data_IF_144186812290
#
_entry.id   IF_144186812290
#
_cell.length_a   1.000
_cell.length_b   1.000
_cell.length_c   1.000
_cell.angle_alpha   90.00
_cell.angle_beta   90.00
_cell.angle_gamma   90.00
#
_symmetry.space_group_name_H-M   'P 1'
#
loop_
_entity.id
_entity.type
_entity.pdbx_description
1 polymer ?
#
# COMPACT_ATOMS: atom_id res chain seq x y z
N UNK A 1 -18.32 7.49 -3.80
CA UNK A 1 -18.17 6.32 -3.14
C UNK A 1 -16.97 6.77 -2.14
N UNK A 2 -17.15 6.53 -0.66
CA UNK A 2 -15.75 6.70 0.40
C UNK A 2 -14.95 5.24 0.03
N UNK A 3 -13.40 5.85 -0.31
CA UNK A 3 -12.40 4.97 -0.35
C UNK A 3 -12.00 4.14 0.83
N UNK A 4 -12.83 5.01 2.10
CA UNK A 4 -12.83 4.44 2.91
C UNK A 4 -13.66 3.32 4.03
N UNK A 5 -13.27 2.37 4.97
CA UNK A 5 -14.03 1.75 5.86
C UNK A 5 -14.31 2.30 7.45
N UNK A 6 -14.89 3.01 8.01
CA UNK A 6 -14.63 3.23 9.11
C UNK A 6 -14.25 2.12 10.29
N UNK A 7 -15.08 1.01 9.94
CA UNK A 7 -14.30 -0.52 11.31
C UNK A 7 -13.61 -0.94 10.84
N UNK A 8 -12.76 -0.63 9.88
CA UNK A 8 -11.44 -1.29 9.44
C UNK A 8 -10.34 0.05 9.80
N UNK A 9 -10.32 1.22 10.17
CA UNK A 9 -9.63 2.40 10.57
C UNK A 9 -10.00 2.17 12.05
N UNK A 10 -11.15 2.21 12.65
CA UNK A 10 -11.55 2.10 14.14
C UNK A 10 -10.38 0.25 14.71
N UNK A 11 -10.82 -0.16 14.41
CA UNK A 11 -9.62 -1.51 14.22
C UNK A 11 -8.10 -1.11 14.30
N UNK A 12 -7.86 -0.53 13.54
CA UNK A 12 -6.33 -0.44 13.46
C UNK A 12 -5.60 0.73 14.52
N UNK A 13 -6.72 1.28 14.88
CA UNK A 13 -6.27 2.42 16.25
C UNK A 13 -6.52 1.71 17.13
N UNK A 14 -7.44 1.06 17.20
CA UNK A 14 -7.63 0.27 19.03
C UNK A 14 -5.78 -0.55 18.96
N UNK A 15 -6.01 -1.38 17.94
CA UNK A 15 -4.91 -2.09 17.92
C UNK A 15 -3.37 -1.57 17.66
N UNK A 16 -3.17 -0.09 17.41
CA UNK A 16 -1.96 0.30 16.91
C UNK A 16 -0.69 -0.29 17.42
N UNK A 17 -0.66 -0.09 18.75
CA UNK A 17 0.81 -0.56 19.63
C UNK A 17 1.03 -2.08 19.10
N UNK A 18 0.07 -2.70 19.24
CA UNK A 18 0.13 -4.02 19.09
C UNK A 18 0.58 -4.76 17.79
N UNK A 19 -0.42 -4.17 16.85
CA UNK A 19 -0.22 -4.36 15.30
C UNK A 19 1.31 -3.61 14.90
N UNK A 20 1.59 -2.44 15.26
CA UNK A 20 2.92 -1.73 15.04
C UNK A 20 4.07 -2.65 15.69
N UNK A 21 4.27 -3.52 16.59
CA UNK A 21 5.04 -3.90 17.84
C UNK A 21 5.05 -5.36 16.75
N UNK A 22 4.21 -5.99 16.33
CA UNK A 22 4.54 -7.39 15.80
C UNK A 22 5.62 -7.60 15.36
N UNK A 23 6.13 -8.71 15.04
CA UNK A 23 7.49 -9.15 14.35
C UNK A 23 6.28 -9.98 13.02
N UNK A 24 6.88 -9.35 11.89
CA UNK A 24 6.11 -9.88 10.65
C UNK A 24 7.70 -9.75 9.74
N UNK A 25 7.81 -10.74 9.00
CA UNK A 25 8.35 -11.01 7.84
C UNK A 25 8.77 -10.00 6.50
N UNK A 26 9.79 -9.28 6.07
CA UNK A 26 9.89 -8.60 5.20
C UNK A 26 9.65 -8.93 4.05
N UNK A 27 9.35 -8.13 3.08
CA UNK A 27 9.36 -8.63 1.80
C UNK A 27 10.07 -8.02 1.28
N UNK A 28 11.70 -8.56 1.77
CA UNK A 28 12.82 -7.65 1.20
C UNK A 28 13.79 -8.01 -0.09
N UNK A 29 12.97 -9.15 -1.02
CA UNK A 29 13.48 -9.25 -2.26
C UNK A 29 12.53 -7.86 -3.05
N UNK A 30 11.40 -7.59 -2.96
CA UNK A 30 10.32 -6.99 -3.11
C UNK A 30 10.54 -5.66 -2.96
N UNK A 31 11.21 -5.13 -1.64
CA UNK A 31 11.73 -3.99 -1.62
C UNK A 31 12.86 -3.78 -2.38
N UNK A 32 13.81 -4.49 -2.46
CA UNK A 32 15.20 -4.31 -3.43
C UNK A 32 14.55 -4.25 -5.01
N UNK A 33 13.63 -5.12 -5.63
CA UNK A 33 13.10 -5.37 -6.41
C UNK A 33 12.78 -3.63 -6.83
N UNK A 34 11.94 -3.03 -5.92
CA UNK A 34 11.09 -2.08 -6.37
C UNK A 34 12.28 -0.64 -6.00
N UNK A 35 12.97 -0.61 -5.37
CA UNK A 35 14.08 0.59 -4.72
C UNK A 35 14.72 0.48 -6.24
N UNK A 36 15.19 -1.20 -7.03
CA UNK A 36 16.01 -0.92 -7.84
C UNK A 36 15.92 -0.15 -9.79
N UNK A 37 13.65 -0.10 -9.93
CA UNK A 37 13.67 0.80 -10.28
C UNK A 37 13.42 1.86 -10.42
N UNK A 38 14.22 2.55 -9.16
CA UNK A 38 13.59 4.03 -9.07
C UNK A 38 15.26 4.57 -9.26
N UNK A 39 15.20 6.26 -9.24
CA UNK A 39 16.31 6.85 -8.91
C UNK A 39 17.09 6.80 -8.00
N UNK A 40 18.14 7.04 -7.57
CA UNK A 40 19.37 7.09 -6.50
C UNK A 40 18.60 8.24 -5.94
N UNK A 41 18.24 7.60 -4.28
CA UNK A 41 17.87 8.61 -3.71
C UNK A 41 16.25 9.25 -4.19
N UNK A 42 15.63 8.16 -5.12
CA UNK A 42 14.30 9.12 -5.74
C UNK A 42 13.54 8.73 -4.63
N UNK A 43 12.49 10.02 -4.86
CA UNK A 43 11.10 10.39 -3.75
C UNK A 43 10.15 9.08 -3.64
N UNK A 44 9.87 8.84 -2.35
CA UNK A 44 8.79 7.58 -2.31
C UNK A 44 7.65 8.19 -1.50
N UNK A 45 6.51 7.77 -1.77
CA UNK A 45 5.03 7.79 -1.43
C UNK A 45 4.66 6.71 -0.50
N UNK A 46 4.44 6.26 0.92
CA UNK A 46 4.50 4.94 1.35
C UNK A 46 2.85 5.25 1.82
N UNK A 47 1.69 4.47 1.34
CA UNK A 47 0.77 4.72 1.75
C UNK A 47 0.12 3.62 2.81
N UNK A 48 -0.47 3.86 3.59
CA UNK A 48 -0.39 2.70 4.70
C UNK A 48 0.56 2.25 5.20
N UNK A 49 1.52 2.93 5.76
CA UNK A 49 2.81 2.20 6.32
C UNK A 49 2.59 1.47 7.95
N UNK A 50 1.39 1.50 8.31
CA UNK A 50 1.31 0.94 9.46
C UNK A 50 2.35 1.18 10.93
N UNK A 51 3.09 -0.08 11.02
CA UNK A 51 4.23 -0.14 12.08
C UNK A 51 5.43 1.16 11.36
N UNK A 52 5.54 1.48 9.98
CA UNK A 52 6.76 1.78 9.56
C UNK A 52 7.86 1.22 9.01
N UNK A 53 7.82 -0.34 9.55
CA UNK A 53 8.51 -1.27 8.97
C UNK A 53 9.23 -0.91 7.51
N UNK A 54 8.32 -0.79 6.56
CA UNK A 54 8.38 -1.21 4.86
C UNK A 54 9.27 0.65 5.05
N UNK A 55 9.09 1.62 5.04
CA UNK A 55 9.71 2.84 5.28
C UNK A 55 10.80 2.97 5.88
N UNK A 56 11.30 2.04 7.18
CA UNK A 56 12.25 1.82 7.70
C UNK A 56 13.74 1.08 6.40
N UNK A 57 12.91 0.28 6.02
CA UNK A 57 13.82 -0.48 5.50
C UNK A 57 13.72 0.00 3.48
N UNK A 58 13.10 1.00 3.30
CA UNK A 58 13.22 1.63 1.82
C UNK A 58 14.16 3.01 2.18
N UNK A 59 14.03 3.71 3.65
CA UNK A 59 15.28 4.48 3.63
C UNK A 59 16.25 4.05 3.89
N UNK A 60 16.32 2.96 4.35
CA UNK A 60 18.06 1.98 4.73
C UNK A 60 18.58 1.84 3.08
N UNK A 61 17.79 1.24 2.25
CA UNK A 61 18.07 1.48 0.53
C UNK A 61 18.29 2.99 -0.12
N UNK A 62 18.31 3.82 0.88
CA UNK A 62 19.05 4.74 0.38
C UNK A 62 17.83 5.88 -0.74
N UNK A 63 16.64 5.48 -0.62
CA UNK A 63 15.76 5.98 -1.03
C UNK A 63 15.18 7.16 0.43
N UNK A 64 14.06 8.35 -0.48
CA UNK A 64 13.57 9.48 0.00
C UNK A 64 12.17 9.17 0.30
N UNK A 65 11.57 8.73 1.38
CA UNK A 65 10.33 8.09 1.62
C UNK A 65 9.63 9.00 2.66
N UNK A 66 8.33 9.53 1.87
CA UNK A 66 7.14 10.25 2.61
C UNK A 66 6.12 9.33 3.29
N UNK A 67 6.09 8.83 4.42
CA UNK A 67 5.21 7.52 5.15
C UNK A 67 3.89 8.10 5.26
N UNK A 68 2.78 7.38 5.32
CA UNK A 68 1.37 7.92 5.43
C UNK A 68 0.94 7.01 6.20
N UNK A 69 -0.28 7.32 6.66
CA UNK A 69 -1.61 6.37 7.23
C UNK A 69 -2.68 6.69 7.35
N UNK A 70 -3.78 5.96 7.14
CA UNK A 70 -4.99 6.58 7.44
C UNK A 70 -5.47 6.25 9.01
N UNK A 71 -4.68 5.77 9.90
CA UNK A 71 -4.77 5.77 11.38
C UNK A 71 -3.41 6.70 11.92
N UNK A 72 -4.23 7.72 12.49
CA UNK A 72 -3.36 8.78 13.27
C UNK A 72 -2.63 7.85 14.32
N UNK A 73 -3.48 6.54 14.60
CA UNK A 73 -2.79 5.85 16.09
C UNK A 73 -1.12 5.56 15.27
N UNK A 74 -1.53 4.33 14.26
CA UNK A 74 -1.01 3.45 13.64
C UNK A 74 0.87 5.08 13.12
N UNK A 75 0.07 6.52 12.50
CA UNK A 75 1.20 6.89 12.35
C UNK A 75 1.96 7.35 13.40
N UNK A 76 1.42 7.60 14.48
CA UNK A 76 2.33 8.01 15.76
C UNK A 76 3.29 6.96 16.38
N UNK A 77 2.79 5.67 15.84
CA UNK A 77 3.85 4.20 16.19
C UNK A 77 4.67 4.33 15.13
N UNK A 78 4.30 4.48 13.75
CA UNK A 78 5.35 4.55 12.96
C UNK A 78 6.43 5.99 13.06
N UNK A 79 5.72 6.97 13.41
CA UNK A 79 6.78 8.11 13.87
C UNK A 79 7.59 7.91 14.80
N UNK A 80 7.40 7.13 16.34
CA UNK A 80 8.27 6.70 16.80
C UNK A 80 9.71 5.65 16.38
N UNK A 81 8.82 4.43 15.53
CA UNK A 81 9.94 3.91 15.35
C UNK A 81 10.91 5.01 13.76
N UNK A 82 10.40 5.21 12.87
CA UNK A 82 11.14 6.49 12.05
C UNK A 82 11.64 7.51 12.64
N UNK A 83 11.61 8.02 13.78
CA UNK A 83 11.95 9.32 14.27
C UNK A 83 11.74 10.53 13.07
N UNK A 84 10.82 10.42 12.77
CA UNK A 84 10.14 12.00 11.48
C UNK A 84 8.87 11.99 11.38
N UNK A 85 8.30 13.25 10.85
CA UNK A 85 7.08 13.50 10.89
C UNK A 85 6.49 11.57 9.66
N UNK A 86 5.36 11.26 10.11
CA UNK A 86 4.83 10.43 9.50
C UNK A 86 3.38 11.05 9.50
N UNK A 87 2.73 11.44 8.02
CA UNK A 87 1.60 12.21 8.03
C UNK A 87 0.33 11.34 7.81
N UNK A 88 -1.04 12.13 8.72
CA UNK A 88 -2.15 10.97 8.30
C UNK A 88 -2.71 11.73 7.08
N UNK A 89 -3.13 10.62 6.48
CA UNK A 89 -3.50 10.48 5.00
C UNK A 89 -4.59 9.55 4.66
N UNK A 90 -5.52 9.66 4.38
CA UNK A 90 -6.68 8.85 3.59
C UNK A 90 -6.56 8.60 2.23
N UNK A 91 -6.45 7.72 1.56
CA UNK A 91 -6.32 7.82 0.19
C UNK A 91 -6.95 7.97 -0.71
N UNK A 92 -8.24 8.46 -0.14
CA UNK A 92 -9.08 9.94 -0.85
C UNK A 92 -8.68 11.36 -0.97
N UNK A 93 -7.76 11.42 -0.34
CA UNK A 93 -7.35 12.79 0.43
C UNK A 93 -6.02 13.22 -0.50
N UNK A 94 -5.13 11.97 -1.07
CA UNK A 94 -4.66 12.15 -1.82
C UNK A 94 -4.23 13.15 -2.93
N UNK A 95 -3.62 14.09 -3.30
CA UNK A 95 -3.64 15.52 -4.29
C UNK A 95 -2.46 15.90 -4.84
N UNK A 96 -1.59 15.01 -4.52
CA UNK A 96 -0.46 14.58 -5.16
C UNK A 96 -0.14 15.02 -6.53
N UNK A 97 0.36 15.26 -7.58
CA UNK A 97 0.72 15.72 -9.09
C UNK A 97 2.10 15.49 -9.30
N UNK A 98 2.54 14.74 -9.91
CA UNK A 98 4.19 14.09 -10.55
C UNK A 98 5.00 14.84 -9.29
N UNK A 99 4.76 14.07 -8.19
CA UNK A 99 5.74 14.24 -7.01
C UNK A 99 6.67 13.42 -6.65
N UNK A 100 6.35 11.95 -6.82
CA UNK A 100 6.85 11.22 -6.22
C UNK A 100 7.51 10.12 -7.72
N UNK A 101 8.70 9.53 -7.71
CA UNK A 101 9.33 8.70 -8.24
C UNK A 101 9.03 7.20 -8.04
N UNK A 102 8.39 7.15 -6.84
CA UNK A 102 7.69 5.76 -6.58
C UNK A 102 6.72 5.91 -5.27
N UNK A 103 5.45 4.96 -5.28
CA UNK A 103 4.66 4.88 -4.65
C UNK A 103 4.26 3.09 -3.77
N UNK A 104 4.50 3.19 -2.87
CA UNK A 104 4.03 1.78 -2.30
C UNK A 104 3.35 1.63 -1.20
N UNK A 105 2.59 0.62 -1.54
CA UNK A 105 1.16 0.26 -1.00
C UNK A 105 1.04 -0.86 -0.38
N UNK A 106 1.46 -1.47 0.18
CA UNK A 106 1.96 -2.85 0.82
C UNK A 106 0.90 -3.04 1.75
N UNK A 107 -0.08 -4.34 1.20
CA UNK A 107 -1.25 -4.88 2.15
C UNK A 107 -2.12 -3.54 2.93
N UNK A 108 -2.44 -2.47 1.93
CA UNK A 108 -3.40 -1.01 2.24
C UNK A 108 -4.77 -1.25 1.80
N UNK A 109 -4.15 -1.15 0.27
CA UNK A 109 -5.60 -0.82 -0.59
C UNK A 109 -6.40 -2.10 -0.82
N UNK A 110 -6.04 -3.01 -0.64
CA UNK A 110 -6.81 -4.08 0.10
C UNK A 110 -8.48 -3.69 0.46
N UNK A 111 -8.24 -2.77 1.65
CA UNK A 111 -9.20 -2.14 2.20
C UNK A 111 -10.62 -1.40 1.78
N UNK A 112 -9.53 -0.92 0.49
CA UNK A 112 -10.46 -0.32 -0.79
C UNK A 112 -11.47 -0.90 -1.19
N UNK A 113 -13.15 -0.35 -1.22
CA UNK A 113 -13.97 -1.18 -1.86
C UNK A 113 -13.63 -1.37 -3.50
N UNK A 114 -14.05 -2.46 -4.30
CA UNK A 114 -13.55 -2.36 -5.29
C UNK A 114 -14.30 -1.17 -6.08
N UNK A 115 -15.70 -1.29 -5.80
CA UNK A 115 -16.00 0.11 -6.64
C UNK A 115 -15.03 1.66 -6.37
N UNK A 116 -14.27 1.85 -5.36
CA UNK A 116 -13.53 3.09 -5.12
C UNK A 116 -11.87 2.87 -5.50
N UNK A 117 -11.92 1.58 -5.72
CA UNK A 117 -9.91 1.54 -6.24
C UNK A 117 -10.03 1.89 -7.56
N UNK A 118 -10.73 1.72 -7.97
CA UNK A 118 -10.10 2.40 -9.82
C UNK A 118 -10.26 4.23 -9.89
N UNK A 119 -10.68 5.00 -8.73
CA UNK A 119 -10.70 6.40 -8.62
C UNK A 119 -9.22 6.58 -7.82
N UNK A 120 -8.87 5.75 -6.67
CA UNK A 120 -7.50 5.91 -5.76
C UNK A 120 -6.24 5.50 -6.82
N UNK A 121 -6.82 4.42 -7.74
CA UNK A 121 -5.56 4.41 -8.21
C UNK A 121 -4.92 5.04 -9.17
N UNK A 122 -5.99 5.95 -9.99
CA UNK A 122 -6.22 7.29 -10.29
C UNK A 122 -5.03 8.84 -10.35
N UNK A 123 -5.79 8.29 -8.63
CA UNK A 123 -5.04 9.43 -7.65
C UNK A 123 -3.32 9.08 -7.57
N UNK A 124 -2.85 7.40 -7.78
CA UNK A 124 -1.62 7.18 -7.43
C UNK A 124 -1.55 7.59 -8.54
N UNK A 125 -1.81 7.07 -9.86
CA UNK A 125 -0.79 7.43 -11.07
C UNK A 125 -0.60 9.05 -11.34
N UNK A 126 -1.20 9.79 -10.92
CA UNK A 126 -1.53 11.49 -11.05
C UNK A 126 -0.75 11.95 -9.74
N UNK A 127 -0.58 10.75 -8.86
CA UNK A 127 1.21 11.62 -7.91
C UNK A 127 2.12 11.20 -8.20
N UNK A 128 2.42 9.85 -9.35
CA UNK A 128 3.61 9.26 -9.68
C UNK A 128 4.43 10.61 -10.91
N UNK A 129 5.44 11.22 -10.97
CA UNK A 129 6.19 11.44 -12.44
C UNK A 129 5.98 10.33 -13.51
N UNK A 130 5.96 10.44 -14.56
CA UNK A 130 6.67 9.95 -15.97
C UNK A 130 7.32 9.05 -15.62
N UNK A 131 7.25 7.49 -15.56
CA UNK A 131 7.95 6.63 -15.70
C UNK A 131 8.20 6.03 -13.90
N UNK A 132 7.50 6.69 -12.96
CA UNK A 132 7.28 6.25 -12.23
C UNK A 132 6.68 4.69 -11.41
N UNK A 133 6.92 4.28 -10.77
CA UNK A 133 6.54 2.96 -9.71
C UNK A 133 5.62 2.72 -8.95
N UNK A 134 4.49 2.10 -9.26
CA UNK A 134 3.87 1.66 -8.39
C UNK A 134 3.84 0.36 -7.80
N UNK A 135 3.69 -0.09 -6.35
CA UNK A 135 3.72 -1.08 -5.86
C UNK A 135 2.70 -1.63 -5.04
N UNK A 136 1.74 -2.22 -4.97
CA UNK A 136 0.66 -2.68 -4.11
C UNK A 136 0.70 -4.12 -3.82
N UNK A 137 -0.10 -4.63 -2.58
CA UNK A 137 -0.76 -5.97 -2.49
C UNK A 137 -1.88 -6.19 -2.07
N UNK A 138 -2.44 -7.40 -2.34
CA UNK A 138 -3.98 -7.60 -1.90
C UNK A 138 -3.75 -9.05 -1.62
N UNK A 139 -4.93 -9.36 -0.71
CA UNK A 139 -5.08 -10.62 -0.43
C UNK A 139 -6.19 -11.51 -1.90
N UNK A 140 -5.60 -12.16 -2.13
CA UNK A 140 -6.59 -12.75 -3.72
C UNK A 140 -7.72 -13.28 -2.67
N UNK A 141 -8.98 -13.55 -3.47
CA UNK A 141 -10.21 -13.76 -3.50
C UNK A 141 -11.48 -13.83 -4.58
N UNK A 142 -12.54 -13.69 -4.46
CA UNK A 142 -13.35 -13.40 -5.27
C UNK A 142 -14.78 -12.71 -4.46
N UNK A 143 -14.40 -12.42 -3.53
CA UNK A 143 -15.45 -11.76 -3.47
C UNK A 143 -15.64 -10.28 -2.54
N UNK A 144 -15.45 -9.71 -2.08
CA UNK A 144 -15.51 -8.23 -1.16
C UNK A 144 -16.09 -8.73 0.61
N UNK A 145 -15.64 -8.60 1.57
CA UNK A 145 -15.73 -9.11 2.42
C UNK A 145 -15.09 -8.68 3.86
N UNK A 146 -16.05 -8.90 5.04
CA UNK A 146 -15.07 -8.84 6.53
C UNK A 146 -14.47 -10.27 7.09
N UNK A 147 -13.43 -9.79 7.57
CA UNK A 147 -12.70 -10.89 8.34
C UNK A 147 -13.01 -11.20 9.68
N UNK A 148 -12.57 -11.79 10.43
CA UNK A 148 -12.96 -12.03 11.72
C UNK A 148 -12.97 -10.94 13.21
N UNK A 149 -12.13 -10.05 12.66
CA UNK A 149 -12.00 -8.83 13.66
C UNK A 149 -12.63 -7.68 12.68
N UNK A 150 -13.72 -7.99 11.97
CA UNK A 150 -14.57 -7.08 11.47
C UNK A 150 -14.11 -6.35 10.21
N UNK A 151 -12.77 -6.31 9.56
CA UNK A 151 -11.85 -5.63 9.03
C UNK A 151 -12.50 -5.67 7.21
N UNK A 152 -12.66 -4.97 6.30
CA UNK A 152 -13.16 -5.18 5.23
C UNK A 152 -12.35 -5.14 4.32
N UNK A 153 -12.42 -6.00 3.21
CA UNK A 153 -11.17 -6.54 2.40
C UNK A 153 -12.06 -6.63 1.11
N UNK A 154 -11.41 -6.16 0.11
CA UNK A 154 -12.02 -6.29 -1.68
C UNK A 154 -11.65 -7.95 -2.44
N UNK A 155 -10.41 -8.62 -1.59
CA UNK A 155 -10.22 -9.69 -1.85
C UNK A 155 -10.09 -9.75 -3.67
N UNK A 156 -9.32 -9.17 -4.42
CA UNK A 156 -9.30 -9.71 -6.15
C UNK A 156 -8.79 -10.53 -6.56
N UNK A 157 -9.83 -11.04 -7.77
CA UNK A 157 -8.47 -11.72 -8.62
C UNK A 157 -7.78 -11.21 -9.40
N UNK A 158 -6.84 -11.86 -10.17
CA UNK A 158 -5.50 -11.24 -10.96
C UNK A 158 -6.33 -10.55 -11.91
N UNK A 159 -7.65 -11.18 -12.67
CA UNK A 159 -8.11 -10.60 -13.85
C UNK A 159 -9.18 -9.10 -13.41
N UNK A 160 -9.32 -9.49 -12.19
CA UNK A 160 -10.16 -7.96 -11.58
C UNK A 160 -9.39 -7.20 -11.82
N UNK A 161 -7.79 -7.31 -11.00
CA UNK A 161 -6.87 -6.34 -11.07
C UNK A 161 -6.38 -5.93 -12.04
N UNK A 162 -6.31 -6.54 -13.00
CA UNK A 162 -5.57 -6.59 -14.62
C UNK A 162 -6.67 -5.37 -15.09
N UNK A 163 -8.17 -5.47 -15.07
CA UNK A 163 -8.97 -4.77 -15.42
C UNK A 163 -9.21 -3.20 -14.36
N UNK A 164 -8.94 -3.33 -13.74
CA UNK A 164 -9.06 -1.92 -12.71
C UNK A 164 -7.93 -1.34 -12.60
N UNK A 165 -6.63 -1.69 -13.03
CA UNK A 165 -5.56 -1.40 -13.66
C UNK A 165 -6.03 -0.23 -14.76
N UNK A 166 -5.98 -1.47 -15.90
CA UNK A 166 -6.06 -1.23 -17.47
C UNK A 166 -6.98 -0.12 -17.23
N UNK A 167 -7.74 0.26 -16.92
CA UNK A 167 -8.43 2.41 -16.92
C UNK A 167 -7.34 3.30 -16.32
N UNK A 168 -6.81 3.03 -15.84
CA UNK A 168 -5.59 4.13 -15.39
C UNK A 168 -4.45 4.42 -16.18
N UNK A 169 -4.25 4.13 -17.63
CA UNK A 169 -3.26 4.53 -18.00
C UNK A 169 -1.61 4.01 -17.79
N UNK A 170 -1.36 3.04 -17.19
CA UNK A 170 -0.25 2.20 -17.11
C UNK A 170 0.39 1.59 -18.36
N UNK A 171 1.55 1.61 -18.50
CA UNK A 171 2.49 0.92 -19.87
C UNK A 171 2.64 -0.18 -18.99
N UNK A 172 2.98 -0.62 -17.93
CA UNK A 172 3.50 -2.07 -17.73
C UNK A 172 2.39 -2.17 -16.25
N UNK A 173 1.76 -3.62 -16.14
CA UNK A 173 1.37 -4.11 -14.95
C UNK A 173 1.68 -5.72 -15.07
N UNK A 174 2.37 -5.59 -14.06
CA UNK A 174 2.81 -7.11 -13.36
C UNK A 174 2.08 -6.90 -12.21
N UNK A 175 1.45 -9.05 -12.33
CA UNK A 175 1.03 -9.07 -11.27
C UNK A 175 2.04 -10.53 -10.75
N UNK A 176 2.01 -10.40 -9.49
CA UNK A 176 2.86 -11.87 -9.11
C UNK A 176 1.71 -12.23 -7.91
N UNK A 177 1.87 -14.00 -8.27
CA UNK A 177 0.92 -14.47 -6.45
C UNK A 177 2.12 -15.60 -5.83
N UNK A 178 2.33 -15.34 -4.49
CA UNK A 178 2.75 -16.29 -3.46
C UNK A 178 1.54 -16.29 -2.60
N UNK A 179 1.92 -17.49 -1.94
CA UNK A 179 1.90 -17.63 0.02
C UNK A 179 2.31 -16.92 0.36
N UNK A 180 2.13 -16.23 1.74
CA UNK A 180 2.35 -15.64 3.20
C UNK A 180 1.85 -15.87 3.45
N UNK A 181 2.19 -15.52 5.29
CA UNK A 181 1.54 -15.05 6.42
C UNK A 181 0.64 -13.92 6.09
N UNK A 182 -0.23 -13.76 7.16
CA UNK A 182 -0.99 -12.86 7.75
C UNK A 182 -1.35 -12.56 8.86
N UNK A 183 -1.78 -10.90 9.20
CA UNK A 183 -2.23 -10.33 10.36
C UNK A 183 -2.53 -11.91 11.49
N UNK A 184 -4.03 -12.43 11.31
CA UNK A 184 -4.59 -13.75 11.73
C UNK A 184 -3.46 -15.00 11.74
N UNK A 185 -2.53 -15.22 11.08
CA UNK A 185 -1.30 -16.19 11.05
C UNK A 185 -2.18 -17.24 10.41
N UNK A 186 -2.82 -17.03 9.48
CA UNK A 186 -3.64 -17.96 8.23
C UNK A 186 -2.53 -17.52 6.85
N UNK A 187 -2.57 -18.89 6.56
CA UNK A 187 -2.18 -18.77 5.14
C UNK A 187 -3.13 -18.61 4.33
N UNK A 188 -2.24 -16.98 3.43
CA UNK A 188 -3.41 -16.42 2.42
C UNK A 188 -2.22 -16.52 1.39
N UNK A 189 -3.05 -16.05 0.42
CA UNK A 189 -2.72 -16.26 -1.34
C UNK A 189 -2.67 -14.48 -1.23
N UNK A 190 -1.14 -14.10 -1.28
CA UNK A 190 -1.66 -12.76 -1.76
C UNK A 190 -0.80 -12.73 -3.68
N UNK A 191 -1.29 -11.19 -4.31
CA UNK A 191 -1.37 -10.78 -4.84
C UNK A 191 -0.70 -9.67 -4.81
N UNK A 192 0.52 -9.60 -5.93
CA UNK A 192 1.77 -8.15 -5.90
C UNK A 192 1.39 -7.80 -6.87
N UNK A 193 1.04 -6.51 -7.38
CA UNK A 193 1.28 -5.90 -8.47
C UNK A 193 2.19 -4.37 -8.52
N UNK A 194 2.88 -4.70 -9.30
CA UNK A 194 4.33 -3.79 -9.72
C UNK A 194 3.70 -2.81 -10.87
N UNK A 195 3.25 -2.01 -11.13
CA UNK A 195 2.76 -1.04 -12.00
C UNK A 195 3.42 0.05 -12.52
N UNK A 196 3.90 0.53 -14.08
CA UNK A 196 4.72 1.73 -14.40
C UNK A 196 3.92 2.44 -15.03
N UNK A 197 3.61 3.58 -14.43
CA UNK A 197 3.27 4.98 -14.98
C UNK A 197 3.80 5.37 -16.49
N UNK A 198 3.37 5.54 -17.51
CA UNK A 198 3.08 5.70 -18.70
C UNK A 198 4.09 6.93 -18.91
N UNK A 199 5.37 7.13 -19.83
CA UNK A 199 6.47 8.45 -20.15
C UNK A 199 5.46 9.32 -20.36
#
# INVERSE_FOLDING_TARGET
MSGRDADTLGFYGAEAEVYAGRDRELGEARLRRFAARLPAGGQVLELGCGGGQDSEALLALGLDVTPTDGSPELAAEAQKRLRRPVAVLLFEDLMADAAFDGVWANACLLHVPRSALPGILAKVQRALRPGGVFYASYKAGEAEGRDRFGRFFNYPDAAWLRTAYGKNGWDCIEIEEDDGGSYDKESTRWLHVTAIKLS
#
